data_IF_625065176367
#
_entry.id   IF_625065176367
#
_cell.length_a   1.000
_cell.length_b   1.000
_cell.length_c   1.000
_cell.angle_alpha   90.00
_cell.angle_beta   90.00
_cell.angle_gamma   90.00
#
_symmetry.space_group_name_H-M   'P 1'
#
loop_
_entity.id
_entity.type
_entity.pdbx_description
1 polymer ?
#
# COMPACT_ATOMS: atom_id res chain seq x y z
N UNK A 1 10.48 2.99 4.08
CA UNK A 1 9.45 1.79 4.44
C UNK A 1 8.03 2.46 4.45
N UNK A 2 6.61 1.53 4.13
CA UNK A 2 5.62 1.91 4.47
C UNK A 2 4.50 1.35 4.91
N UNK A 3 3.78 1.88 5.62
CA UNK A 3 2.41 1.39 6.42
C UNK A 3 1.25 1.27 5.25
N UNK A 4 0.66 0.52 4.96
CA UNK A 4 -0.88 0.71 3.90
C UNK A 4 -1.80 -0.19 4.78
N UNK A 5 -2.73 0.83 4.97
CA UNK A 5 -4.05 0.36 5.33
C UNK A 5 -5.53 0.45 4.09
N UNK A 6 -6.21 -0.54 4.48
CA UNK A 6 -7.14 -1.14 3.50
C UNK A 6 -8.71 -0.81 4.42
N UNK A 7 -9.80 -0.27 3.66
CA UNK A 7 -11.39 -0.55 4.03
C UNK A 7 -12.01 -1.06 2.54
N UNK A 8 -12.31 -1.63 2.45
CA UNK A 8 -12.63 -2.43 1.21
C UNK A 8 -14.24 -2.04 0.94
N UNK A 9 -14.81 -1.68 -0.19
CA UNK A 9 -15.97 -1.24 -0.42
C UNK A 9 -16.73 -2.29 -1.60
N UNK A 10 -15.65 -3.18 -1.65
CA UNK A 10 -16.53 -4.41 -2.66
C UNK A 10 -16.37 -5.55 -2.01
N UNK A 11 -16.47 -6.71 -2.17
CA UNK A 11 -16.09 -8.20 -2.21
C UNK A 11 -14.93 -8.67 -3.01
N UNK A 12 -14.19 -9.37 -2.82
CA UNK A 12 -12.82 -10.07 -3.80
C UNK A 12 -11.72 -9.32 -3.17
N UNK A 13 -10.73 -10.02 -3.74
CA UNK A 13 -9.21 -9.30 -3.41
C UNK A 13 -8.70 -7.99 -3.79
N UNK A 14 -8.30 -7.08 -3.31
CA UNK A 14 -8.23 -5.29 -3.34
C UNK A 14 -6.95 -5.48 -4.34
N UNK A 15 -5.86 -6.26 -4.02
CA UNK A 15 -4.39 -6.47 -3.96
C UNK A 15 -3.80 -6.62 -4.77
N UNK A 16 -4.38 -7.45 -6.44
CA UNK A 16 -3.72 -7.13 -7.67
C UNK A 16 -2.80 -6.12 -8.30
N UNK A 17 -3.16 -4.79 -7.71
CA UNK A 17 -2.62 -3.68 -7.87
C UNK A 17 -0.80 -3.99 -7.36
N UNK A 18 -0.18 -3.47 -8.88
CA UNK A 18 1.44 -3.30 -8.96
C UNK A 18 1.78 -2.08 -8.30
N UNK A 19 2.53 -2.34 -7.83
CA UNK A 19 3.99 -1.28 -7.44
C UNK A 19 4.75 -1.08 -8.39
N UNK A 20 4.79 0.67 -8.60
CA UNK A 20 5.41 1.22 -9.42
C UNK A 20 6.31 2.25 -9.08
N UNK A 21 7.75 2.08 -9.04
CA UNK A 21 8.80 3.16 -8.71
C UNK A 21 9.20 3.87 -9.57
N UNK A 22 9.21 5.23 -9.73
CA UNK A 22 9.73 6.10 -10.37
C UNK A 22 10.96 6.57 -9.58
N UNK A 23 12.14 6.89 -10.24
CA UNK A 23 13.39 7.24 -9.17
C UNK A 23 13.90 7.99 -10.50
N UNK A 24 14.44 9.21 -9.50
CA UNK A 24 15.46 10.61 -10.66
C UNK A 24 14.47 10.98 -11.81
N UNK A 25 13.70 11.06 -12.08
CA UNK A 25 12.30 11.65 -12.87
C UNK A 25 12.62 10.83 -14.40
N UNK A 26 12.79 9.42 -14.37
CA UNK A 26 12.80 8.54 -15.28
C UNK A 26 11.12 8.57 -15.97
N UNK A 27 10.71 8.07 -16.93
CA UNK A 27 9.22 8.31 -17.49
C UNK A 27 8.54 6.96 -17.65
N UNK A 28 9.74 6.15 -17.39
CA UNK A 28 8.87 4.37 -16.59
C UNK A 28 9.24 4.17 -15.63
N UNK A 29 8.72 3.32 -14.81
CA UNK A 29 9.29 2.81 -13.81
C UNK A 29 10.37 2.05 -13.54
N UNK A 30 11.18 2.20 -12.88
CA UNK A 30 12.69 1.37 -12.73
C UNK A 30 12.35 -0.08 -12.16
N UNK A 31 11.08 0.22 -10.91
CA UNK A 31 11.04 -1.01 -10.30
C UNK A 31 9.49 -1.51 -10.74
N UNK A 32 8.95 -2.35 -11.31
CA UNK A 32 7.61 -2.75 -11.28
C UNK A 32 7.35 -4.26 -11.11
N UNK A 33 6.60 -4.20 -10.00
CA UNK A 33 5.63 -5.44 -9.09
C UNK A 33 5.04 -6.09 -9.54
N UNK A 34 3.98 -6.76 -8.97
CA UNK A 34 3.10 -8.04 -9.71
C UNK A 34 2.28 -8.46 -8.78
N UNK A 35 1.94 -7.18 -7.82
CA UNK A 35 0.79 -7.33 -6.31
C UNK A 35 0.95 -6.92 -5.28
N UNK A 36 -0.19 -6.39 -4.41
CA UNK A 36 0.05 -5.10 -3.35
C UNK A 36 0.44 -6.42 -2.49
N UNK A 37 0.02 -7.49 -2.05
CA UNK A 37 0.83 -8.95 -1.21
C UNK A 37 1.59 -9.21 -1.60
N UNK A 38 2.80 -9.34 -2.94
CA UNK A 38 3.69 -9.38 -3.66
C UNK A 38 4.80 -8.69 -2.62
N UNK A 39 4.48 -7.25 -2.79
CA UNK A 39 4.94 -6.17 -2.71
C UNK A 39 5.13 -6.07 -0.80
N UNK A 40 4.55 -6.99 -0.02
CA UNK A 40 4.23 -6.84 1.38
C UNK A 40 4.92 -8.47 1.61
N UNK A 41 5.40 -9.27 0.60
CA UNK A 41 5.91 -10.48 0.85
C UNK A 41 5.20 -11.36 1.29
N UNK A 42 4.43 -11.29 1.01
CA UNK A 42 3.10 -12.21 1.19
C UNK A 42 2.93 -13.53 -0.72
N UNK A 43 1.81 -13.57 -0.30
CA UNK A 43 1.16 -14.42 -1.45
C UNK A 43 -0.17 -14.83 -1.46
N UNK A 44 -0.74 -15.04 -2.59
CA UNK A 44 -2.43 -16.05 -2.58
C UNK A 44 -3.30 -14.96 -1.49
N UNK A 45 -3.12 -13.76 -1.78
CA UNK A 45 -4.27 -13.08 -1.04
C UNK A 45 -4.36 -13.09 0.69
N UNK A 46 -3.17 -13.95 1.15
CA UNK A 46 -2.42 -13.55 2.42
C UNK A 46 -3.25 -14.97 3.16
N UNK A 47 -3.60 -15.36 2.69
CA UNK A 47 -4.27 -17.31 2.23
C UNK A 47 -5.90 -16.81 2.16
N UNK A 48 -6.68 -15.93 1.64
CA UNK A 48 -7.60 -15.42 0.61
C UNK A 48 -8.87 -15.23 1.79
N UNK A 49 -10.17 -15.22 1.01
CA UNK A 49 -11.35 -15.11 1.77
C UNK A 49 -11.81 -16.27 2.69
N UNK A 50 -11.06 -17.29 2.96
CA UNK A 50 -11.68 -18.01 4.39
C UNK A 50 -9.82 -19.01 4.72
N UNK A 51 -8.89 -18.46 4.68
CA UNK A 51 -7.69 -18.48 4.92
C UNK A 51 -6.68 -17.61 5.33
N UNK A 52 -6.81 -16.32 5.29
CA UNK A 52 -6.42 -14.67 5.40
C UNK A 52 -6.05 -15.19 7.47
N UNK A 53 -4.77 -15.18 7.63
CA UNK A 53 -4.27 -14.97 9.26
C UNK A 53 -3.85 -13.75 9.36
N UNK A 54 -3.63 -13.08 10.03
CA UNK A 54 -2.56 -11.76 10.45
C UNK A 54 -1.32 -12.39 10.83
N UNK A 55 -0.14 -11.82 10.09
CA UNK A 55 1.19 -12.15 10.47
C UNK A 55 2.25 -10.89 10.88
N UNK A 56 2.96 -10.86 11.57
CA UNK A 56 4.12 -10.15 11.46
C UNK A 56 5.63 -10.48 11.34
N UNK A 57 6.40 -10.07 10.77
CA UNK A 57 7.82 -10.14 10.71
C UNK A 57 8.56 -8.86 10.79
N UNK A 58 9.59 -9.38 11.25
CA UNK A 58 10.84 -7.98 11.76
C UNK A 58 10.31 -7.03 10.56
N UNK A 59 10.84 -7.26 9.39
CA UNK A 59 10.63 -6.08 7.85
C UNK A 59 9.18 -6.13 7.02
N UNK A 60 8.50 -7.10 7.88
CA UNK A 60 7.46 -6.78 7.27
C UNK A 60 6.37 -7.80 7.89
N UNK A 61 4.80 -7.61 7.30
CA UNK A 61 3.69 -7.99 7.80
C UNK A 61 2.13 -7.07 7.51
N UNK A 62 1.50 -8.07 7.64
CA UNK A 62 0.05 -8.27 7.85
C UNK A 62 -0.41 -8.23 8.91
N UNK A 63 -0.61 -7.57 10.01
CA UNK A 63 -0.83 -7.75 11.67
C UNK A 63 -1.93 -7.14 11.83
N UNK A 64 -2.99 -6.91 10.70
CA UNK A 64 -4.29 -6.86 11.13
C UNK A 64 -5.30 -6.95 10.07
N UNK A 65 -6.25 -8.07 9.87
CA UNK A 65 -6.85 -8.77 8.80
C UNK A 65 -8.45 -9.11 9.49
N UNK A 66 -9.32 -8.14 8.88
CA UNK A 66 -10.62 -8.41 9.38
C UNK A 66 -11.78 -8.61 8.07
N UNK A 67 -12.16 -9.37 8.12
CA UNK A 67 -13.39 -9.89 7.20
C UNK A 67 -12.77 -9.81 5.71
N UNK A 68 -11.50 -10.38 5.95
CA UNK A 68 -11.25 -10.93 4.12
C UNK A 68 -12.15 -10.56 3.35
N UNK A 69 -11.36 -10.13 2.44
CA UNK A 69 -12.09 -10.18 0.94
C UNK A 69 -13.60 -9.74 1.23
N UNK A 70 -14.20 -8.83 2.01
CA UNK A 70 -15.94 -8.84 1.79
C UNK A 70 -15.92 -7.29 1.89
N UNK A 71 -16.74 -7.02 1.09
CA UNK A 71 -17.30 -5.20 1.57
C UNK A 71 -17.06 -5.05 3.32
N UNK A 72 -16.42 -3.90 3.49
CA UNK A 72 -16.16 -3.42 4.98
C UNK A 72 -14.95 -4.57 5.56
N UNK A 73 -13.82 -5.00 4.85
CA UNK A 73 -12.76 -5.67 5.19
C UNK A 73 -11.65 -4.72 5.56
N UNK A 74 -11.13 -5.12 6.41
CA UNK A 74 -9.99 -4.20 6.61
C UNK A 74 -8.13 -4.73 6.89
N UNK A 75 -7.14 -4.26 6.36
CA UNK A 75 -6.03 -4.92 6.08
C UNK A 75 -5.20 -3.75 6.67
N UNK A 76 -4.29 -4.10 7.38
CA UNK A 76 -3.04 -2.94 7.89
C UNK A 76 -2.27 -4.20 7.62
N UNK A 77 -0.92 -3.34 6.14
CA UNK A 77 -0.06 -4.07 6.19
C UNK A 77 1.51 -3.06 6.28
N UNK A 78 2.71 -3.28 6.48
CA UNK A 78 3.84 -3.09 6.67
C UNK A 78 5.16 -3.31 5.82
N UNK A 79 5.30 -2.61 5.19
CA UNK A 79 7.08 -3.31 4.77
C UNK A 79 8.21 -1.78 4.85
N UNK A 80 9.26 -2.38 5.48
CA UNK A 80 10.66 -1.51 5.67
C UNK A 80 11.72 -1.97 4.97
N UNK A 81 12.18 -1.16 4.58
CA UNK A 81 13.14 -1.39 2.96
C UNK A 81 14.48 -1.13 4.11
N UNK A 82 15.48 -2.13 5.07
CA UNK A 82 16.25 -1.87 5.98
C UNK A 82 17.44 -1.91 5.36
N UNK A 83 17.56 -3.10 4.95
CA UNK A 83 19.21 -4.10 3.73
C UNK A 83 18.76 -3.46 2.50
N UNK A 84 17.71 -3.02 2.22
CA UNK A 84 17.41 -2.84 0.78
C UNK A 84 16.88 -1.73 0.18
N UNK A 85 17.47 -0.38 0.92
CA UNK A 85 16.38 0.99 0.67
C UNK A 85 16.46 1.16 -1.02
N UNK A 86 15.49 1.78 -1.15
CA UNK A 86 15.29 1.95 -2.92
C UNK A 86 15.87 3.90 -2.40
N UNK A 87 16.99 3.69 -3.07
CA UNK A 87 17.64 4.90 -3.50
C UNK A 87 17.46 5.84 -4.70
N UNK A 88 17.99 7.32 -4.24
CA UNK A 88 17.12 7.94 -5.13
C UNK A 88 18.41 9.61 -5.55
N UNK A 89 18.73 10.34 -6.12
CA UNK A 89 19.61 11.46 -6.01
C UNK A 89 18.66 12.95 -6.33
N UNK A 90 17.75 12.47 -7.01
CA UNK A 90 16.77 13.63 -7.45
C UNK A 90 15.04 13.41 -6.60
N UNK A 91 14.93 12.66 -7.31
CA UNK A 91 13.36 12.59 -6.92
C UNK A 91 12.67 11.13 -6.33
N UNK A 92 11.54 10.77 -6.14
CA UNK A 92 11.47 9.32 -5.72
C UNK A 92 9.88 9.66 -5.97
N UNK A 93 9.38 8.44 -6.99
CA UNK A 93 7.82 8.42 -6.83
C UNK A 93 7.62 6.70 -7.07
N UNK A 94 6.83 6.88 -5.61
CA UNK A 94 6.14 5.49 -5.75
C UNK A 94 4.59 5.76 -5.35
N UNK A 95 4.36 4.72 -6.26
CA UNK A 95 2.54 4.53 -6.32
C UNK A 95 2.39 2.99 -6.29
N UNK A 96 1.02 2.89 -6.37
CA UNK A 96 0.46 1.51 -6.10
C UNK A 96 -0.85 1.44 -6.82
N UNK A 97 -0.91 0.60 -7.63
CA UNK A 97 -2.46 0.42 -8.42
C UNK A 97 -3.36 -0.15 -7.14
N UNK A 98 -4.81 0.85 -7.45
CA UNK A 98 -5.66 -0.12 -6.37
C UNK A 98 -6.53 -0.59 -7.28
N UNK A 99 -6.13 -2.12 -7.27
CA UNK A 99 -6.44 -3.41 -7.89
C UNK A 99 -5.80 -3.18 -9.11
N UNK A 100 -6.01 -4.14 -10.03
CA UNK A 100 -5.48 -4.75 -11.43
C UNK A 100 -5.95 -3.16 -12.38
N UNK A 101 -5.19 -2.81 -12.96
CA UNK A 101 -5.40 -1.36 -13.88
C UNK A 101 -6.64 -0.27 -12.92
N UNK A 102 -6.33 -0.42 -11.46
CA UNK A 102 -6.48 0.75 -10.79
C UNK A 102 -8.42 0.46 -10.94
N UNK A 103 -9.08 -0.64 -10.90
CA UNK A 103 -10.41 -1.15 -11.32
C UNK A 103 -11.01 -1.37 -9.93
N UNK A 104 -10.43 -0.93 -8.33
CA UNK A 104 -10.61 -1.15 -7.18
C UNK A 104 -10.96 0.78 -6.95
N UNK A 105 -11.95 0.90 -6.11
CA UNK A 105 -12.43 1.99 -5.31
C UNK A 105 -12.88 1.82 -3.98
N UNK A 106 -11.88 1.23 -3.40
CA UNK A 106 -11.48 0.76 -1.59
C UNK A 106 -11.14 2.26 -0.95
N UNK A 107 -10.78 2.28 -0.08
CA UNK A 107 -10.24 3.22 0.69
C UNK A 107 -8.93 2.52 0.78
N UNK A 108 -7.75 3.55 0.63
CA UNK A 108 -6.73 2.95 0.41
C UNK A 108 -6.37 3.95 1.18
N UNK A 109 -5.39 4.02 2.66
CA UNK A 109 -4.44 4.95 3.15
C UNK A 109 -3.46 4.58 3.70
N UNK A 110 -2.08 5.72 4.01
CA UNK A 110 -1.01 4.97 4.06
C UNK A 110 0.42 6.21 4.35
N UNK A 111 1.53 5.55 4.63
CA UNK A 111 2.14 6.63 5.47
C UNK A 111 3.91 5.59 4.86
N UNK A 112 4.53 7.03 4.07
CA UNK A 112 5.56 6.52 3.97
C UNK A 112 6.87 7.23 4.88
N UNK A 113 8.03 6.17 4.82
CA UNK A 113 8.18 6.66 5.45
C UNK A 113 10.17 6.68 4.81
N UNK A 114 11.05 7.71 4.65
CA UNK A 114 12.18 7.69 3.58
C UNK A 114 13.08 8.94 4.54
N UNK A 115 14.55 8.78 4.15
CA UNK A 115 15.22 9.77 4.49
C UNK A 115 16.02 10.23 3.22
N UNK A 116 16.17 11.54 3.49
CA UNK A 116 16.70 12.58 2.44
C UNK A 116 18.20 13.48 2.94
N UNK A 117 19.43 14.02 2.23
CA UNK A 117 19.88 15.01 3.17
C UNK A 117 19.73 16.07 3.49
N UNK A 118 18.60 16.75 3.42
CA UNK A 118 18.09 18.07 4.02
C UNK A 118 16.60 17.75 4.43
N UNK A 119 16.04 18.90 5.01
CA UNK A 119 14.54 18.16 5.23
C UNK A 119 13.82 19.13 4.24
N UNK A 120 12.74 18.77 4.03
CA UNK A 120 11.83 19.34 2.63
C UNK A 120 10.54 19.57 3.63
N UNK A 121 10.13 21.22 3.72
CA UNK A 121 9.63 21.53 4.78
C UNK A 121 7.91 21.70 3.98
N UNK A 122 8.21 22.21 2.42
CA UNK A 122 7.24 22.41 1.56
C UNK A 122 5.81 21.05 0.82
N UNK A 123 5.70 20.70 2.20
CA UNK A 123 4.25 20.20 1.73
C UNK A 123 3.30 20.33 1.74
N UNK A 124 2.49 19.37 0.71
CA UNK A 124 1.10 20.37 0.58
C UNK A 124 0.37 19.98 2.02
N UNK A 125 -0.52 20.84 2.44
CA UNK A 125 -1.53 20.56 3.36
C UNK A 125 -2.63 19.09 3.64
N UNK A 126 -2.57 18.73 4.78
CA UNK A 126 -2.97 17.29 4.86
C UNK A 126 -4.64 17.52 4.32
N UNK A 127 -5.61 16.72 3.41
CA UNK A 127 -7.34 17.13 3.61
C UNK A 127 -7.75 16.94 4.77
N UNK A 128 -8.86 17.86 4.82
CA UNK A 128 -9.41 17.65 6.03
C UNK A 128 -9.66 16.51 7.04
N UNK A 129 -10.01 16.51 8.20
CA UNK A 129 -10.19 15.72 8.98
C UNK A 129 -10.93 14.78 8.16
N UNK A 130 -12.15 15.06 8.03
CA UNK A 130 -13.57 14.34 7.77
C UNK A 130 -13.44 13.60 6.47
N UNK A 131 -11.90 13.84 5.30
CA UNK A 131 -12.08 13.64 4.03
C UNK A 131 -10.98 12.37 4.57
N UNK A 132 -10.47 12.15 5.60
CA UNK A 132 -9.55 11.51 5.86
C UNK A 132 -10.13 10.05 7.06
N UNK A 133 -11.38 10.07 7.08
CA UNK A 133 -11.88 9.05 7.86
C UNK A 133 -12.81 8.02 7.09
N UNK A 134 -12.02 6.71 7.01
CA UNK A 134 -12.25 5.70 5.95
C UNK A 134 -13.85 5.47 5.69
N UNK A 135 -14.48 5.16 4.94
CA UNK A 135 -15.90 5.00 5.06
C UNK A 135 -16.41 3.77 3.92
N UNK A 136 -17.10 3.26 4.68
CA UNK A 136 -17.72 1.83 3.55
C UNK A 136 -18.75 2.31 2.75
N UNK A 137 -18.33 2.47 1.29
CA UNK A 137 -19.43 3.11 0.66
C UNK A 137 -19.65 1.46 -0.48
N UNK A 138 -21.07 1.05 0.14
CA UNK A 138 -21.63 -0.01 -0.89
C UNK A 138 -22.07 0.63 -1.88
N UNK A 139 -21.68 0.20 -2.92
CA UNK A 139 -22.41 0.55 -4.77
C UNK A 139 -23.31 -0.40 -4.68
#
# INVERSE_FOLDING_TARGET
GVTLGILQNANGWFGEGDEMVFVDNNSKPVINGTGTEDYFCGAWDFGGLNGAVPFGNLYNGAPYIALPERAGGRYCLYRWHADNPITFRESIKFTIEHGHANDRADNFYSVGYWYQSEPYTEFPALPAVNDRIPALHLL
#
